data_IF_531073388870
#
_entry.id   IF_531073388870
#
_cell.length_a   1.000
_cell.length_b   1.000
_cell.length_c   1.000
_cell.angle_alpha   90.00
_cell.angle_beta   90.00
_cell.angle_gamma   90.00
#
_symmetry.space_group_name_H-M   'P 1'
#
loop_
_entity.id
_entity.type
_entity.pdbx_description
1 polymer ?
#
# COMPACT_ATOMS: atom_id res chain seq x y z
N UNK A 1 -6.17 1.77 -23.65
CA UNK A 1 -6.11 2.13 -22.94
C UNK A 1 -5.50 1.67 -21.58
N UNK A 2 -4.56 1.70 -21.18
CA UNK A 2 -4.14 1.64 -19.89
C UNK A 2 -5.08 1.49 -18.48
N UNK A 3 -5.60 0.91 -17.98
CA UNK A 3 -6.53 1.17 -16.81
C UNK A 3 -5.26 1.45 -15.30
N UNK A 4 -5.77 2.51 -14.36
CA UNK A 4 -4.71 2.85 -13.74
C UNK A 4 -5.83 3.04 -12.62
N UNK A 5 -5.29 2.96 -11.28
CA UNK A 5 -5.83 4.22 -10.35
C UNK A 5 -5.12 5.37 -9.58
N UNK A 6 -5.47 6.24 -9.28
CA UNK A 6 -4.59 7.45 -8.76
C UNK A 6 -4.88 6.90 -7.10
N UNK A 7 -3.87 7.28 -6.18
CA UNK A 7 -4.09 7.75 -4.75
C UNK A 7 -3.76 9.27 -4.76
N UNK A 8 -4.77 9.92 -3.80
CA UNK A 8 -3.94 11.41 -3.31
C UNK A 8 -3.97 11.22 -2.11
N UNK A 9 -2.71 11.47 -1.21
CA UNK A 9 -2.89 11.58 0.57
C UNK A 9 -3.56 12.45 0.76
N UNK A 10 -4.26 12.32 1.88
CA UNK A 10 -5.11 13.69 2.50
C UNK A 10 -4.41 13.96 3.52
N UNK A 11 -3.51 14.09 3.79
CA UNK A 11 -2.52 14.39 5.55
C UNK A 11 -1.62 12.64 5.54
N UNK A 12 -0.32 13.38 5.72
CA UNK A 12 0.65 12.71 6.15
C UNK A 12 1.20 12.62 7.91
N UNK A 13 1.42 11.20 7.80
CA UNK A 13 2.51 11.21 9.02
C UNK A 13 3.78 11.71 8.92
N UNK A 14 4.21 12.03 7.73
CA UNK A 14 5.39 12.73 7.66
C UNK A 14 5.39 14.38 7.44
N UNK A 15 3.91 14.78 7.09
CA UNK A 15 3.19 16.28 7.36
C UNK A 15 2.85 16.35 8.04
N UNK A 16 3.53 16.58 9.60
CA UNK A 16 2.85 17.01 10.79
C UNK A 16 2.28 18.20 11.03
N UNK A 17 2.11 18.86 10.12
CA UNK A 17 1.61 20.20 10.31
C UNK A 17 2.05 21.21 10.65
N UNK A 18 3.36 21.50 11.39
CA UNK A 18 4.22 22.47 12.09
C UNK A 18 4.31 23.77 11.22
N UNK A 19 4.58 24.90 12.09
CA UNK A 19 4.65 25.82 11.33
C UNK A 19 5.88 26.20 10.26
N UNK A 20 6.69 25.81 10.26
CA UNK A 20 7.92 25.37 9.29
C UNK A 20 7.80 24.78 8.06
N UNK A 21 6.49 23.45 8.46
CA UNK A 21 5.92 22.43 7.38
C UNK A 21 4.83 23.40 6.53
N UNK A 22 4.32 24.38 6.92
CA UNK A 22 3.04 25.51 6.38
C UNK A 22 3.98 26.39 5.38
N UNK A 23 5.28 26.95 5.71
CA UNK A 23 5.75 27.41 4.84
C UNK A 23 6.08 26.92 3.82
N UNK A 24 6.51 25.24 3.61
CA UNK A 24 7.21 24.42 2.90
C UNK A 24 6.24 23.65 2.03
N UNK A 25 4.71 24.02 2.22
CA UNK A 25 3.63 22.97 1.97
C UNK A 25 4.24 22.07 0.46
N UNK A 26 4.13 20.89 0.96
CA UNK A 26 4.20 19.94 -0.51
C UNK A 26 3.34 19.66 -0.65
N UNK A 27 3.07 19.73 -2.11
CA UNK A 27 1.67 18.84 -2.44
C UNK A 27 1.62 17.29 -1.87
N UNK A 28 0.43 17.06 -1.92
CA UNK A 28 -0.22 15.81 -1.32
C UNK A 28 0.20 14.96 -2.19
N UNK A 29 1.47 13.68 -1.58
CA UNK A 29 1.63 12.78 -2.52
C UNK A 29 0.42 12.13 -2.92
N UNK A 30 0.85 12.00 -4.74
CA UNK A 30 -0.43 11.25 -5.86
C UNK A 30 0.71 10.03 -6.26
N UNK A 31 0.09 8.72 -6.08
CA UNK A 31 0.46 7.81 -6.46
C UNK A 31 -0.32 7.30 -7.45
N UNK A 32 0.31 6.72 -8.67
CA UNK A 32 -0.66 6.20 -9.89
C UNK A 32 0.17 4.83 -9.55
N UNK A 33 -0.67 4.05 -9.87
CA UNK A 33 -0.83 2.47 -10.11
C UNK A 33 -1.77 2.11 -11.53
N UNK A 34 -0.75 1.71 -12.42
CA UNK A 34 -1.09 1.01 -13.62
C UNK A 34 -1.34 -0.43 -13.65
N UNK A 35 -2.34 -0.83 -14.25
CA UNK A 35 -2.60 -1.97 -15.02
C UNK A 35 -1.21 -2.97 -15.16
N UNK A 36 -1.05 -4.26 -14.74
CA UNK A 36 0.33 -5.00 -14.92
C UNK A 36 -0.58 -6.31 -15.28
N UNK A 37 -0.88 -6.66 -16.64
CA UNK A 37 -1.09 -7.60 -17.41
C UNK A 37 -0.34 -9.02 -17.27
N UNK A 38 0.73 -8.98 -16.88
CA UNK A 38 1.60 -9.96 -16.14
C UNK A 38 1.65 -10.70 -15.49
N UNK A 39 0.93 -9.79 -14.38
CA UNK A 39 0.80 -9.94 -12.87
C UNK A 39 -0.06 -10.80 -12.93
N UNK A 40 -1.07 -10.99 -13.81
CA UNK A 40 -2.34 -11.87 -13.37
C UNK A 40 -3.03 -11.39 -12.68
N UNK A 41 -2.97 -12.50 -11.48
CA UNK A 41 -4.10 -12.00 -10.24
C UNK A 41 -3.54 -10.82 -9.64
N UNK A 42 -1.97 -11.11 -9.72
CA UNK A 42 -1.55 -10.50 -8.65
C UNK A 42 -1.09 -9.05 -8.96
N UNK A 43 -1.92 -8.62 -10.62
CA UNK A 43 -2.09 -7.26 -10.58
C UNK A 43 -2.59 -6.08 -9.30
N UNK A 44 -2.18 -5.52 -8.88
CA UNK A 44 -2.66 -4.31 -8.09
C UNK A 44 -4.10 -4.00 -8.34
N UNK A 45 -4.26 -3.46 -9.65
CA UNK A 45 -5.57 -2.57 -9.87
C UNK A 45 -6.38 -3.76 -10.05
N UNK A 46 -6.36 -5.22 -10.42
CA UNK A 46 -7.26 -5.95 -10.57
C UNK A 46 -7.34 -6.70 -8.73
N UNK A 47 -6.50 -6.28 -8.16
CA UNK A 47 -7.57 -6.56 -6.46
C UNK A 47 -7.85 -5.45 -5.85
N UNK A 48 -7.92 -4.48 -6.68
CA UNK A 48 -8.72 -3.45 -5.90
C UNK A 48 -9.91 -3.71 -6.71
N UNK A 49 -10.25 -4.01 -7.92
CA UNK A 49 -11.06 -3.72 -8.74
C UNK A 49 -12.10 -4.97 -7.97
N UNK A 50 -11.25 -6.21 -7.96
CA UNK A 50 -12.24 -7.04 -6.95
C UNK A 50 -12.81 -6.53 -5.39
N UNK A 51 -11.85 -5.97 -4.99
CA UNK A 51 -12.01 -5.34 -3.78
C UNK A 51 -13.13 -4.39 -4.09
N UNK A 52 -13.42 -2.99 -4.28
CA UNK A 52 -14.34 -2.54 -4.70
C UNK A 52 -15.54 -3.43 -4.99
N UNK A 53 -15.46 -4.08 -6.38
CA UNK A 53 -16.89 -5.28 -6.70
C UNK A 53 -17.56 -5.81 -5.57
N UNK A 54 -16.37 -6.36 -4.28
CA UNK A 54 -17.15 -6.99 -3.28
C UNK A 54 -17.67 -6.05 -2.04
N UNK A 55 -17.25 -4.77 -2.40
CA UNK A 55 -18.12 -3.47 -0.90
C UNK A 55 -19.18 -2.69 -1.96
N UNK A 56 -20.14 -3.19 -1.02
CA UNK A 56 -21.54 -2.44 -1.17
C UNK A 56 -21.66 -0.74 -0.80
N UNK A 57 -20.61 -0.01 -0.75
CA UNK A 57 -20.96 1.00 0.56
C UNK A 57 -19.14 1.91 -0.14
N UNK A 58 -17.89 1.29 -0.51
CA UNK A 58 -17.00 2.17 -0.79
C UNK A 58 -16.95 2.53 -2.46
N UNK A 59 -17.39 3.62 -3.14
CA UNK A 59 -17.71 4.20 -3.91
C UNK A 59 -16.67 5.30 -3.76
N UNK A 60 -15.45 5.15 -4.84
CA UNK A 60 -14.36 5.79 -5.04
C UNK A 60 -14.83 7.52 -5.19
N UNK A 61 -14.46 8.03 -4.99
CA UNK A 61 -14.48 9.87 -5.17
C UNK A 61 -15.68 10.39 -4.34
N UNK A 62 -16.34 9.32 -3.73
CA UNK A 62 -17.69 9.70 -2.57
C UNK A 62 -17.18 10.45 -0.91
N UNK A 63 -17.54 11.43 -0.77
CA UNK A 63 -17.27 12.06 0.29
C UNK A 63 -17.73 11.47 1.29
N UNK A 64 -18.98 11.09 1.42
CA UNK A 64 -19.23 9.96 2.53
C UNK A 64 -18.50 8.39 2.94
N UNK A 65 -17.40 8.32 2.22
CA UNK A 65 -16.25 6.64 1.92
C UNK A 65 -15.47 7.51 3.19
N UNK A 66 -15.61 7.25 4.05
CA UNK A 66 -14.88 7.44 5.23
C UNK A 66 -14.23 6.37 5.47
N UNK A 67 -14.60 5.36 5.11
CA UNK A 67 -13.68 3.80 5.84
C UNK A 67 -13.36 3.06 4.16
N UNK A 68 -12.23 3.08 3.81
CA UNK A 68 -11.24 2.15 2.72
C UNK A 68 -10.98 0.84 3.94
N UNK A 69 -10.51 0.45 5.07
CA UNK A 69 -10.29 -0.77 5.32
C UNK A 69 -11.58 -1.64 5.94
N UNK A 70 -12.04 -1.93 5.41
CA UNK A 70 -13.35 -3.24 6.05
C UNK A 70 -12.89 -4.35 6.86
N UNK A 71 -13.87 -4.46 7.61
CA UNK A 71 -13.90 -6.00 8.22
C UNK A 71 -14.41 -6.86 7.09
N UNK A 72 -13.73 -7.89 7.27
CA UNK A 72 -14.39 -9.27 6.72
C UNK A 72 -15.54 -10.03 7.33
N UNK A 73 -16.30 -10.37 6.36
CA UNK A 73 -17.43 -11.08 6.90
C UNK A 73 -16.90 -12.66 7.03
N UNK A 74 -16.85 -13.51 7.95
CA UNK A 74 -16.73 -14.85 7.84
C UNK A 74 -17.35 -15.54 7.16
N UNK A 75 -18.68 -15.76 7.40
CA UNK A 75 -19.72 -16.28 6.64
C UNK A 75 -19.50 -16.96 5.19
N UNK A 76 -19.09 -17.91 4.96
CA UNK A 76 -19.02 -19.03 3.77
C UNK A 76 -18.41 -18.22 2.74
N UNK A 77 -17.02 -17.90 2.88
CA UNK A 77 -16.54 -17.41 1.24
C UNK A 77 -16.70 -18.29 0.16
N UNK A 78 -17.92 -18.00 -0.28
CA UNK A 78 -18.23 -18.79 -1.52
C UNK A 78 -17.70 -17.55 -2.69
N UNK A 79 -17.06 -18.22 -3.39
CA UNK A 79 -16.72 -17.34 -4.56
C UNK A 79 -17.15 -17.64 -5.94
N UNK A 80 -18.30 -18.36 -5.92
CA UNK A 80 -19.55 -18.67 -7.08
C UNK A 80 -21.00 -17.92 -6.70
N UNK A 81 -20.54 -16.74 -5.98
CA UNK A 81 -21.45 -15.82 -5.99
C UNK A 81 -20.85 -14.67 -6.27
N UNK A 82 -20.79 -13.81 -7.67
CA UNK A 82 -20.33 -12.42 -7.75
C UNK A 82 -21.05 -11.42 -7.07
N UNK A 83 -22.08 -11.15 -6.54
CA UNK A 83 -23.05 -10.15 -5.47
C UNK A 83 -22.96 -10.35 -4.37
N UNK A 84 -22.52 -11.63 -3.61
CA UNK A 84 -22.02 -11.74 -2.27
C UNK A 84 -21.56 -10.47 -2.05
N UNK A 85 -21.59 -9.97 -0.90
CA UNK A 85 -20.75 -8.97 -0.10
C UNK A 85 -19.63 -9.54 0.82
N UNK A 86 -18.15 -9.31 1.04
CA UNK A 86 -17.26 -10.23 1.59
C UNK A 86 -17.61 -9.06 3.12
N UNK A 87 -17.67 -7.74 2.78
CA UNK A 87 -16.90 -6.69 4.07
C UNK A 87 -18.31 -6.56 4.59
N UNK A 88 -18.57 -6.25 6.08
CA UNK A 88 -18.68 -5.72 6.79
C UNK A 88 -18.84 -4.11 6.76
N UNK A 89 -19.90 -3.36 6.80
CA UNK A 89 -19.94 -1.82 6.21
C UNK A 89 -19.11 -1.21 7.80
N UNK A 90 -18.31 -1.86 8.39
CA UNK A 90 -17.19 -1.14 9.52
C UNK A 90 -15.48 -1.11 9.14
N UNK A 91 -15.25 -0.17 10.02
CA UNK A 91 -13.82 -0.34 9.10
C UNK A 91 -13.33 -1.12 10.76
N UNK A 92 -12.04 -1.72 9.57
CA UNK A 92 -11.11 -2.84 10.42
C UNK A 92 -10.59 -2.05 11.40
N UNK A 93 -11.08 -2.73 12.69
CA UNK A 93 -9.68 -2.18 14.08
C UNK A 93 -8.30 -1.59 13.53
N UNK A 94 -7.84 -0.82 14.01
CA UNK A 94 -6.06 -0.42 13.96
C UNK A 94 -4.99 -1.37 14.17
N UNK A 95 -5.58 -1.87 15.60
CA UNK A 95 -4.75 -3.26 16.15
C UNK A 95 -4.59 -4.77 15.08
N UNK A 96 -5.95 -4.94 14.78
CA UNK A 96 -5.85 -5.60 13.67
C UNK A 96 -5.01 -5.16 12.09
N UNK A 97 -5.58 -4.43 11.56
CA UNK A 97 -4.35 -3.70 10.81
C UNK A 97 -3.22 -3.98 10.73
N UNK A 98 -2.46 -3.69 11.74
CA UNK A 98 -1.43 -3.57 12.19
C UNK A 98 -0.80 -4.75 12.63
N UNK A 99 -1.60 -6.03 12.59
CA UNK A 99 -1.14 -7.55 12.87
C UNK A 99 -1.50 -7.96 11.48
N UNK A 100 -2.11 -7.62 10.68
CA UNK A 100 -2.19 -8.03 9.38
C UNK A 100 -0.68 -8.90 8.62
N UNK A 101 -0.01 -8.29 8.12
CA UNK A 101 1.01 -8.65 7.64
C UNK A 101 1.58 -9.88 8.65
N UNK A 102 1.84 -9.32 9.68
CA UNK A 102 2.57 -10.64 10.72
C UNK A 102 1.80 -12.32 10.49
N UNK A 103 0.21 -11.74 10.66
CA UNK A 103 -0.64 -12.96 10.23
C UNK A 103 -0.27 -13.71 8.99
N UNK A 104 -0.31 -12.99 8.23
CA UNK A 104 -0.23 -13.23 6.31
C UNK A 104 1.56 -13.72 6.52
N UNK A 105 2.12 -13.52 7.11
CA UNK A 105 3.69 -14.21 6.69
C UNK A 105 3.67 -15.50 8.40
N UNK A 106 3.25 -15.65 8.77
CA UNK A 106 2.91 -16.88 9.63
C UNK A 106 2.12 -17.58 8.67
N UNK A 107 1.25 -17.43 8.23
CA UNK A 107 0.25 -18.74 7.83
C UNK A 107 1.16 -18.69 6.30
N UNK A 108 1.63 -18.31 5.43
CA UNK A 108 2.68 -18.23 4.59
C UNK A 108 4.25 -19.08 5.36
N UNK A 109 4.27 -19.55 5.70
CA UNK A 109 5.57 -20.17 7.17
C UNK A 109 7.15 -18.96 6.42
N UNK A 110 6.50 -17.51 6.35
CA UNK A 110 7.56 -16.81 6.66
C UNK A 110 7.82 -16.04 8.14
N UNK A 111 9.02 -15.89 8.42
CA UNK A 111 9.45 -15.22 10.08
C UNK A 111 8.83 -14.58 9.76
N UNK A 112 8.01 -14.45 11.09
CA UNK A 112 6.70 -13.39 10.98
C UNK A 112 7.15 -12.48 12.29
N UNK A 113 7.65 -12.58 13.19
CA UNK A 113 7.83 -11.92 14.67
C UNK A 113 8.19 -10.18 14.40
N UNK A 114 8.92 -10.11 13.91
CA UNK A 114 9.15 -8.59 13.44
C UNK A 114 8.99 -7.85 12.32
N UNK A 115 7.99 -8.41 11.72
CA UNK A 115 7.47 -8.08 10.38
C UNK A 115 5.84 -7.29 10.92
N UNK A 116 5.86 -5.99 10.36
CA UNK A 116 4.58 -5.04 9.97
C UNK A 116 4.53 -4.36 8.80
N UNK A 117 3.21 -3.40 8.82
CA UNK A 117 2.83 -3.14 7.99
C UNK A 117 3.96 -2.19 6.85
N UNK A 118 5.26 -1.58 7.83
CA UNK A 118 6.39 -0.79 7.22
C UNK A 118 7.11 -2.04 7.00
N UNK A 119 6.93 -3.57 6.97
CA UNK A 119 8.30 -4.29 6.49
C UNK A 119 7.93 -4.50 5.16
N UNK A 120 7.03 -4.13 4.23
CA UNK A 120 5.98 -3.93 2.98
C UNK A 120 7.00 -2.57 2.38
N UNK A 121 7.10 -1.50 3.55
CA UNK A 121 7.50 -0.14 2.34
C UNK A 121 9.44 -0.60 2.45
N UNK A 122 9.62 -1.55 3.33
CA UNK A 122 11.21 -1.49 2.88
C UNK A 122 11.33 -2.45 2.15
N UNK A 123 10.33 -3.45 1.93
CA UNK A 123 10.91 -4.64 1.21
C UNK A 123 10.48 -4.04 -0.28
N UNK A 124 9.51 -3.52 -1.06
CA UNK A 124 9.39 -2.19 -1.31
C UNK A 124 10.50 -1.21 -2.22
N UNK A 125 10.89 -0.36 -1.01
CA UNK A 125 12.40 0.34 -1.73
C UNK A 125 13.42 -0.25 -1.81
N UNK A 126 13.32 -1.43 -1.26
CA UNK A 126 15.13 -2.24 -1.75
C UNK A 126 14.76 -3.07 -2.70
N UNK A 127 13.79 -3.47 -3.26
CA UNK A 127 13.33 -4.10 -4.64
C UNK A 127 13.39 -2.94 -5.54
N UNK A 128 12.80 -1.95 -5.36
CA UNK A 128 12.99 -0.90 -6.33
C UNK A 128 14.80 0.01 -6.67
N UNK A 129 15.29 -0.49 -5.44
CA UNK A 129 16.59 -0.11 -5.46
C UNK A 129 17.64 -0.84 -6.09
N UNK A 130 17.44 -2.58 -5.87
CA UNK A 130 18.07 -3.60 -6.44
C UNK A 130 17.99 -3.75 -7.98
N UNK A 131 16.49 -2.78 -8.91
CA UNK A 131 15.89 -2.87 -9.81
C UNK A 131 16.70 -1.66 -10.55
N UNK A 132 17.60 -1.10 -9.38
CA UNK A 132 18.19 0.26 -10.29
C UNK A 132 17.46 1.34 -10.91
N UNK A 133 16.23 1.35 -10.20
CA UNK A 133 15.34 2.73 -10.17
C UNK A 133 15.91 4.16 -9.84
N UNK A 134 15.70 5.18 -10.38
CA UNK A 134 16.45 6.05 -10.18
C UNK A 134 15.77 6.88 -8.54
N UNK A 135 16.33 6.93 -7.14
CA UNK A 135 16.18 7.68 -6.21
C UNK A 135 14.94 7.98 -5.89
N UNK A 136 15.08 9.18 -7.19
CA UNK A 136 13.58 10.35 -6.88
C UNK A 136 11.92 9.51 -7.09
N UNK A 137 12.34 8.48 -8.12
CA UNK A 137 11.42 7.67 -8.28
C UNK A 137 10.79 6.71 -7.05
N UNK A 138 11.83 6.29 -6.39
CA UNK A 138 11.92 5.74 -5.12
C UNK A 138 11.26 6.57 -4.17
N UNK A 139 11.48 7.78 -3.60
CA UNK A 139 11.36 8.07 -2.89
C UNK A 139 10.08 8.40 -2.93
N UNK A 140 9.20 9.30 -4.63
CA UNK A 140 8.06 9.41 -4.54
C UNK A 140 7.09 8.09 -4.40
N UNK A 141 7.49 7.24 -4.70
CA UNK A 141 6.80 5.84 -4.62
C UNK A 141 6.78 5.63 -3.04
N UNK A 142 7.57 5.61 -2.19
CA UNK A 142 7.33 5.43 -0.45
C UNK A 142 7.49 6.25 0.42
N UNK A 143 7.18 7.74 -0.03
CA UNK A 143 7.04 8.71 0.69
C UNK A 143 8.47 9.05 1.25
N UNK A 144 9.64 9.09 1.11
CA UNK A 144 11.03 9.71 1.73
C UNK A 144 10.69 11.11 1.00
N UNK A 145 11.51 11.86 2.02
CA UNK A 145 11.84 13.40 1.84
C UNK A 145 12.93 13.57 1.57
N UNK A 146 14.15 12.98 1.37
CA UNK A 146 15.24 13.09 1.80
C UNK A 146 15.84 11.15 1.23
N UNK A 147 17.13 11.86 0.34
CA UNK A 147 18.10 10.67 0.11
C UNK A 147 18.73 9.87 1.39
N UNK A 148 18.73 10.73 2.40
CA UNK A 148 19.41 10.32 3.58
C UNK A 148 18.03 9.20 4.43
N UNK A 149 16.87 9.48 3.82
CA UNK A 149 15.67 8.39 4.32
C UNK A 149 15.78 7.27 3.19
N UNK A 150 16.00 7.03 2.22
CA UNK A 150 16.81 5.81 1.59
C UNK A 150 18.13 5.00 1.69
N UNK A 151 18.89 5.59 2.09
CA UNK A 151 19.76 4.82 3.24
C UNK A 151 19.98 3.67 3.84
N UNK A 152 19.26 3.52 4.54
CA UNK A 152 18.78 2.37 5.56
C UNK A 152 18.57 0.99 4.09
N UNK A 153 17.63 1.58 2.95
CA UNK A 153 17.61 0.01 1.60
C UNK A 153 18.49 0.15 1.09
N UNK A 154 19.46 1.15 0.98
CA UNK A 154 20.82 0.28 0.13
C UNK A 154 21.40 -0.30 0.72
N UNK A 155 21.71 -1.70 -0.18
CA UNK A 155 22.63 -2.48 0.33
C UNK A 155 23.87 -1.99 -0.35
N UNK A 156 24.68 -1.78 0.09
CA UNK A 156 26.43 -2.35 -0.46
C UNK A 156 26.59 -3.94 -0.92
N UNK A 157 25.97 -4.20 -2.25
CA UNK A 157 26.11 -5.33 -2.76
C UNK A 157 27.28 -5.31 -2.92
N UNK A 158 28.23 -6.71 -2.93
CA UNK A 158 29.49 -6.20 -3.27
C UNK A 158 30.27 -6.55 -4.14
N UNK A 159 29.21 -6.30 -5.57
CA UNK A 159 29.36 -5.71 -7.10
C UNK A 159 29.90 -4.30 -7.04
N UNK A 160 29.71 -3.55 -5.82
CA UNK A 160 30.41 -2.37 -5.92
C UNK A 160 31.70 -2.24 -4.96
N UNK A 161 32.04 -3.87 -4.34
CA UNK A 161 33.64 -2.93 -4.04
C UNK A 161 34.72 -3.86 -5.09
N UNK A 162 34.31 -3.85 -6.60
CA UNK A 162 35.30 -4.41 -7.34
C UNK A 162 35.63 -2.97 -8.25
#
# INVERSE_FOLDING_TARGET
>A
MMAYYWYTEHGSKNNLGGVKQVRKRQPNKVVKHFTNPSLGYRCLVCLLDLYISKTTQFKPDSSDSDTFYLRLMIEDYSCDDSEKQWFYVCAIGHNTLKGMVKGMCKDAGISFEEKSNHSLCAASATRMMDAGLQEKVIMDRTGHHSLDGLKPYSSITDLQQQ
#
